data_IF_468296749575
#
_entry.id   IF_468296749575
#
_cell.length_a   1.000
_cell.length_b   1.000
_cell.length_c   1.000
_cell.angle_alpha   90.00
_cell.angle_beta   90.00
_cell.angle_gamma   90.00
#
_symmetry.space_group_name_H-M   'P 1'
#
loop_
_entity.id
_entity.type
_entity.pdbx_description
1 polymer ?
#
# COMPACT_ATOMS: atom_id res chain seq x y z
N UNK A 1 18.32 14.47 47.70
CA UNK A 1 18.74 14.24 45.64
C UNK A 1 16.85 13.01 45.58
N UNK A 2 15.93 13.71 45.03
CA UNK A 2 14.80 13.26 44.62
C UNK A 2 14.91 11.93 43.85
N UNK A 3 14.46 10.97 44.15
CA UNK A 3 14.16 10.07 43.34
C UNK A 3 13.04 10.38 42.13
N UNK A 4 13.23 10.52 41.02
CA UNK A 4 12.19 11.02 39.59
C UNK A 4 11.65 9.46 39.41
N UNK A 5 10.93 8.54 39.95
CA UNK A 5 10.14 7.86 39.71
C UNK A 5 9.78 8.27 38.03
N UNK A 6 9.76 7.94 37.14
CA UNK A 6 9.41 7.86 35.62
C UNK A 6 8.33 7.73 35.79
N UNK A 7 7.01 8.07 35.66
CA UNK A 7 5.75 7.98 35.24
C UNK A 7 5.63 6.72 34.29
N UNK A 8 4.78 5.48 34.43
CA UNK A 8 4.52 4.36 33.61
C UNK A 8 4.34 4.61 32.19
N UNK A 9 3.93 6.01 31.78
CA UNK A 9 4.00 5.98 30.50
C UNK A 9 5.46 6.47 30.04
N UNK A 10 6.37 7.75 30.60
CA UNK A 10 7.01 7.96 30.38
C UNK A 10 8.17 6.17 30.07
N UNK A 11 7.93 5.32 31.04
CA UNK A 11 8.54 3.73 31.19
C UNK A 11 8.78 3.12 29.75
N UNK A 12 7.84 3.39 28.82
CA UNK A 12 6.74 3.03 28.36
C UNK A 12 7.36 3.59 26.98
N UNK A 13 7.63 4.72 26.78
CA UNK A 13 7.93 5.78 25.42
C UNK A 13 9.76 5.38 26.00
N UNK A 14 10.63 5.45 26.84
CA UNK A 14 11.90 5.13 26.98
C UNK A 14 11.98 3.62 26.41
N UNK A 15 11.24 2.20 26.79
CA UNK A 15 11.38 1.21 26.40
C UNK A 15 11.20 1.63 24.76
N UNK A 16 10.51 1.47 24.13
CA UNK A 16 10.12 1.87 22.83
C UNK A 16 11.69 2.49 22.34
N UNK A 17 11.99 3.56 22.60
CA UNK A 17 12.90 3.91 22.15
C UNK A 17 14.36 3.58 22.29
N UNK A 18 14.26 2.69 23.26
CA UNK A 18 15.87 1.50 23.43
C UNK A 18 15.59 1.11 22.43
N UNK A 19 14.02 0.04 22.48
CA UNK A 19 13.98 -1.19 21.80
C UNK A 19 14.17 -0.84 19.77
N UNK A 20 14.53 0.63 19.69
CA UNK A 20 14.47 0.87 18.05
C UNK A 20 16.14 0.15 17.40
N UNK A 21 16.08 -0.27 16.41
CA UNK A 21 16.90 -0.91 15.77
C UNK A 21 17.90 0.34 15.50
N UNK A 22 19.55 -0.08 16.32
CA UNK A 22 20.13 0.56 15.78
C UNK A 22 20.86 1.23 14.78
N UNK A 23 20.82 0.19 13.18
CA UNK A 23 21.08 0.70 11.83
C UNK A 23 19.36 0.16 10.94
N UNK A 24 19.60 0.93 10.00
CA UNK A 24 18.47 0.64 9.49
C UNK A 24 17.11 1.01 9.66
N UNK A 25 16.02 0.90 10.33
CA UNK A 25 14.43 1.27 9.95
C UNK A 25 14.69 2.59 10.52
N UNK A 26 15.40 2.98 11.21
CA UNK A 26 15.16 4.34 11.77
C UNK A 26 16.38 5.25 11.83
N UNK A 27 17.47 4.38 11.05
CA UNK A 27 18.64 5.47 11.13
C UNK A 27 18.57 6.43 10.71
N UNK A 28 18.97 7.47 10.93
CA UNK A 28 18.75 8.95 10.80
C UNK A 28 17.59 10.01 10.81
N UNK A 29 16.11 8.94 11.38
CA UNK A 29 15.40 9.96 11.69
C UNK A 29 15.38 10.33 13.30
N UNK A 30 14.85 11.68 13.65
CA UNK A 30 14.92 12.46 14.44
C UNK A 30 13.17 12.44 14.94
N UNK A 31 12.57 11.52 15.75
CA UNK A 31 11.02 11.36 15.81
C UNK A 31 11.08 11.35 17.60
N UNK A 32 9.81 11.72 17.83
CA UNK A 32 9.27 11.66 18.88
C UNK A 32 8.55 10.32 19.66
N UNK A 33 8.69 9.51 20.11
CA UNK A 33 7.73 8.06 20.79
C UNK A 33 6.83 8.81 21.42
N UNK A 34 5.98 8.45 21.50
CA UNK A 34 4.63 8.72 22.35
C UNK A 34 4.39 8.10 23.05
N UNK A 35 4.02 8.65 24.39
CA UNK A 35 3.83 7.37 25.47
C UNK A 35 2.89 6.69 25.77
N UNK A 36 2.01 6.70 24.99
CA UNK A 36 1.04 5.74 24.29
C UNK A 36 0.60 5.57 23.06
N UNK A 37 0.07 4.81 22.48
CA UNK A 37 -0.83 4.70 21.12
C UNK A 37 -1.53 5.92 20.75
N UNK A 38 -2.33 5.96 19.79
CA UNK A 38 -3.46 6.74 19.42
C UNK A 38 -4.42 5.96 19.92
N UNK A 39 -5.45 6.41 20.78
CA UNK A 39 -6.79 5.71 21.21
C UNK A 39 -7.70 5.86 20.26
N UNK A 40 -8.04 4.55 19.63
CA UNK A 40 -9.58 4.67 18.74
C UNK A 40 -10.79 4.30 19.79
N UNK A 41 -11.93 4.87 19.30
CA UNK A 41 -13.04 4.66 19.94
C UNK A 41 -13.70 3.00 19.15
N UNK A 42 -14.87 2.45 19.94
CA UNK A 42 -15.49 1.41 19.09
C UNK A 42 -16.31 1.70 17.91
N UNK A 43 -16.58 2.60 18.10
CA UNK A 43 -16.64 3.05 16.31
C UNK A 43 -16.23 3.48 14.98
N UNK A 44 -15.26 4.18 15.64
CA UNK A 44 -13.86 3.48 14.56
C UNK A 44 -13.68 2.98 14.24
N UNK A 45 -12.96 2.10 15.14
CA UNK A 45 -12.36 0.29 14.82
C UNK A 45 -13.37 -0.13 14.01
N UNK A 46 -14.87 -0.06 14.27
CA UNK A 46 -15.68 -0.87 13.05
C UNK A 46 -15.63 -0.62 12.02
N UNK A 47 -15.62 0.90 11.51
CA UNK A 47 -15.95 1.43 10.16
C UNK A 47 -14.37 1.09 9.69
N UNK A 48 -13.07 1.06 10.05
CA UNK A 48 -11.84 1.04 10.16
C UNK A 48 -11.98 -0.71 9.29
N UNK A 49 -12.58 -1.22 10.52
CA UNK A 49 -12.47 -3.25 9.98
C UNK A 49 -13.44 -3.36 8.78
N UNK A 50 -14.43 -2.18 8.22
CA UNK A 50 -15.31 -2.61 7.15
C UNK A 50 -14.49 -1.89 5.90
N UNK A 51 -13.51 -1.04 6.26
CA UNK A 51 -12.79 0.04 5.01
C UNK A 51 -12.16 -0.71 3.88
N UNK A 52 -11.68 -1.72 4.34
CA UNK A 52 -10.91 -2.61 3.43
C UNK A 52 -12.03 -3.17 1.78
N UNK A 53 -12.83 -3.70 2.23
CA UNK A 53 -13.96 -3.87 1.94
C UNK A 53 -14.53 -3.34 0.56
N UNK A 54 -14.92 -1.54 1.51
CA UNK A 54 -15.37 -0.60 0.38
C UNK A 54 -14.15 -0.13 -0.59
N UNK A 55 -13.14 -0.32 0.05
CA UNK A 55 -12.03 0.31 -0.49
C UNK A 55 -11.58 -0.50 -1.68
N UNK A 56 -11.43 -1.97 -1.71
CA UNK A 56 -11.92 -3.03 -3.00
C UNK A 56 -12.89 -2.95 -3.74
N UNK A 57 -13.77 -2.22 -3.33
CA UNK A 57 -15.28 -1.96 -3.93
C UNK A 57 -15.01 -0.76 -4.78
N UNK A 58 -14.80 -0.07 -4.42
CA UNK A 58 -14.54 1.62 -4.97
C UNK A 58 -13.08 0.75 -6.28
N UNK A 59 -12.35 0.21 -6.03
CA UNK A 59 -11.09 -0.14 -6.96
C UNK A 59 -11.09 -0.67 -8.03
N UNK A 60 -12.29 -1.75 -7.52
CA UNK A 60 -13.14 -2.29 -9.03
C UNK A 60 -13.96 -1.78 -9.45
N UNK A 61 -14.71 -0.70 -8.56
CA UNK A 61 -15.64 -0.24 -10.01
C UNK A 61 -14.82 1.22 -10.49
N UNK A 62 -13.45 2.07 -9.92
CA UNK A 62 -12.55 2.46 -10.72
C UNK A 62 -12.13 1.88 -11.95
N UNK A 63 -11.67 0.60 -11.47
CA UNK A 63 -11.06 -0.17 -12.68
C UNK A 63 -12.14 -0.56 -13.88
N UNK A 64 -13.60 -0.40 -13.37
CA UNK A 64 -14.36 -0.51 -14.51
C UNK A 64 -14.99 0.52 -15.60
N UNK A 65 -14.94 1.79 -14.57
CA UNK A 65 -15.65 3.10 -15.32
C UNK A 65 -14.34 3.13 -16.39
N UNK A 66 -12.92 3.25 -15.81
CA UNK A 66 -11.79 3.14 -16.74
C UNK A 66 -11.58 2.69 -18.05
N UNK A 67 -12.33 0.97 -17.80
CA UNK A 67 -11.92 0.48 -18.83
C UNK A 67 -13.55 0.62 -19.98
N UNK A 68 -14.55 1.19 -19.27
CA UNK A 68 -15.38 1.49 -20.30
C UNK A 68 -15.42 2.50 -20.59
N UNK A 69 -14.88 3.61 -20.55
CA UNK A 69 -14.51 4.77 -20.63
C UNK A 69 -13.70 4.55 -22.46
N UNK A 70 -12.04 3.33 -21.81
CA UNK A 70 -11.52 3.00 -23.24
C UNK A 70 -12.09 1.72 -24.46
N UNK A 71 -13.06 1.38 -23.79
CA UNK A 71 -14.13 0.19 -24.65
C UNK A 71 -15.41 1.13 -25.74
N UNK A 72 -15.60 2.34 -25.25
CA UNK A 72 -16.43 3.20 -25.78
C UNK A 72 -18.00 2.50 -25.60
N UNK A 73 -17.89 2.45 -24.11
CA UNK A 73 -19.15 2.50 -23.15
C UNK A 73 -19.42 3.31 -21.88
N UNK A 74 -18.30 4.28 -22.13
CA UNK A 74 -18.51 5.35 -21.54
C UNK A 74 -17.77 7.23 -22.51
N UNK A 75 -18.52 7.83 -21.76
CA UNK A 75 -17.64 8.83 -22.81
C UNK A 75 -15.91 8.80 -22.65
N UNK A 76 -15.22 9.12 -23.47
CA UNK A 76 -13.89 8.60 -23.55
C UNK A 76 -12.83 9.36 -22.67
N UNK A 77 -13.59 10.85 -22.46
CA UNK A 77 -12.99 11.22 -21.00
C UNK A 77 -12.29 11.38 -20.05
N UNK A 78 -13.06 10.16 -19.05
CA UNK A 78 -12.44 9.55 -17.94
C UNK A 78 -11.02 8.94 -18.50
N UNK A 79 -10.73 8.10 -19.39
CA UNK A 79 -9.59 8.08 -19.65
C UNK A 79 -8.43 8.50 -20.01
N UNK A 80 -9.16 9.36 -20.62
CA UNK A 80 -7.86 10.22 -21.67
C UNK A 80 -7.31 11.45 -20.34
N UNK A 81 -8.28 11.39 -19.95
CA UNK A 81 -7.81 12.54 -18.12
C UNK A 81 -6.80 11.51 -17.48
N UNK A 82 -6.98 10.52 -17.28
CA UNK A 82 -6.14 9.02 -16.20
C UNK A 82 -4.61 9.09 -17.40
N UNK A 83 -5.07 9.20 -18.68
CA UNK A 83 -4.00 8.70 -19.30
C UNK A 83 -3.25 10.07 -19.72
N UNK A 84 -3.59 11.05 -19.61
CA UNK A 84 -2.72 12.36 -20.11
C UNK A 84 -1.43 12.77 -19.10
N UNK A 85 -0.55 12.96 -20.29
CA UNK A 85 1.06 13.18 -20.33
C UNK A 85 1.91 11.91 -19.67
N UNK A 86 0.91 10.70 -19.75
CA UNK A 86 1.66 9.36 -19.47
C UNK A 86 2.51 8.85 -20.65
N UNK A 87 3.33 8.09 -20.95
CA UNK A 87 4.19 7.39 -22.10
C UNK A 87 2.98 6.58 -22.68
N UNK A 88 3.24 6.32 -23.81
CA UNK A 88 2.50 5.34 -24.52
C UNK A 88 2.40 3.98 -24.12
N UNK A 89 4.05 3.64 -23.94
CA UNK A 89 4.33 2.00 -23.39
C UNK A 89 3.42 2.33 -21.95
N UNK A 90 3.10 2.94 -21.40
CA UNK A 90 3.02 2.46 -19.79
C UNK A 90 1.02 2.66 -20.21
N UNK A 91 0.97 3.40 -20.77
CA UNK A 91 -0.87 2.88 -21.28
C UNK A 91 -1.28 1.71 -21.89
N UNK A 92 -0.15 1.56 -22.88
CA UNK A 92 -0.19 -0.13 -23.25
C UNK A 92 -0.28 -1.12 -22.56
N UNK A 93 0.69 -0.87 -21.60
CA UNK A 93 1.11 -1.97 -20.77
C UNK A 93 -0.26 -2.01 -19.44
N UNK A 94 -0.80 -0.82 -18.60
CA UNK A 94 -2.14 -0.66 -18.19
C UNK A 94 -3.07 -1.47 -18.51
N UNK A 95 -3.56 -1.51 -20.20
CA UNK A 95 -4.41 -1.90 -21.25
C UNK A 95 -4.47 -3.21 -21.78
N UNK A 96 -3.10 -3.49 -20.79
CA UNK A 96 -3.11 -5.00 -21.55
C UNK A 96 -3.74 -5.95 -20.99
N UNK A 97 -4.28 -6.84 -21.68
CA UNK A 97 -5.41 -7.73 -21.10
C UNK A 97 -5.02 -8.90 -20.23
N UNK A 98 -3.60 -9.02 -19.45
CA UNK A 98 -2.88 -9.74 -18.83
C UNK A 98 -3.73 -8.99 -17.18
N UNK A 99 -3.83 -7.72 -17.42
CA UNK A 99 -3.76 -6.81 -16.12
C UNK A 99 -5.57 -6.62 -15.87
N UNK A 100 -6.24 -7.04 -17.00
CA UNK A 100 -7.78 -6.50 -17.21
C UNK A 100 -8.52 -6.25 -15.98
N UNK A 101 -8.37 -7.40 -15.01
CA UNK A 101 -8.90 -8.15 -13.33
C UNK A 101 -7.92 -7.12 -12.20
N UNK A 102 -6.73 -7.57 -12.47
CA UNK A 102 -5.80 -7.20 -11.59
C UNK A 102 -6.23 -6.04 -11.01
N UNK A 103 -5.70 -5.82 -9.58
CA UNK A 103 -6.07 -4.96 -8.92
C UNK A 103 -4.85 -5.00 -7.21
N UNK A 104 -4.57 -3.49 -7.15
CA UNK A 104 -3.49 -3.65 -5.68
C UNK A 104 -4.17 -4.76 -4.52
N UNK A 105 -3.04 -5.40 -4.08
CA UNK A 105 -3.59 -6.56 -2.71
C UNK A 105 -3.42 -5.12 -1.63
N UNK A 106 -2.78 -4.46 -2.05
CA UNK A 106 -2.86 -3.37 -0.39
C UNK A 106 -3.30 -2.69 -0.89
N UNK A 107 -3.63 -2.13 -0.02
CA UNK A 107 -4.54 0.20 -0.15
C UNK A 107 -3.97 0.77 0.93
N UNK A 108 -3.42 1.49 1.41
CA UNK A 108 -3.23 2.54 2.27
C UNK A 108 -4.33 3.80 1.90
N UNK A 109 -5.30 4.20 2.78
CA UNK A 109 -6.03 5.19 2.96
C UNK A 109 -5.12 6.49 3.59
N UNK A 110 -4.99 6.92 3.45
CA UNK A 110 -4.51 8.56 4.31
C UNK A 110 -5.95 9.33 4.45
N UNK A 111 -6.50 9.04 6.07
CA UNK A 111 -7.57 9.83 6.73
C UNK A 111 -7.34 10.46 7.86
N UNK A 112 -8.78 11.76 7.06
CA UNK A 112 -8.41 12.34 8.57
C UNK A 112 -9.38 12.48 8.90
N UNK A 113 -9.83 12.53 10.61
CA UNK A 113 -10.67 12.65 11.19
C UNK A 113 -11.64 13.95 11.57
N UNK A 114 -12.43 13.93 11.00
CA UNK A 114 -13.40 15.60 11.22
C UNK A 114 -14.43 15.14 11.86
N UNK A 115 -14.73 16.36 12.42
CA UNK A 115 -16.38 16.83 13.36
C UNK A 115 -17.55 15.87 12.46
N UNK A 116 -17.33 15.80 10.88
CA UNK A 116 -18.84 14.69 10.58
C UNK A 116 -18.15 13.25 10.07
N UNK A 117 -17.27 13.26 10.65
CA UNK A 117 -16.59 11.78 10.70
C UNK A 117 -15.29 11.54 9.95
N UNK A 118 -15.14 10.06 9.38
CA UNK A 118 -13.86 9.70 8.67
C UNK A 118 -13.85 10.85 7.09
N UNK A 119 -13.06 10.99 6.90
CA UNK A 119 -12.49 11.56 5.48
C UNK A 119 -11.19 10.79 5.17
N UNK A 120 -11.42 10.13 3.46
CA UNK A 120 -9.93 9.76 2.71
C UNK A 120 -9.62 10.87 1.97
N UNK A 121 -8.38 11.19 2.11
CA UNK A 121 -8.08 12.32 1.22
C UNK A 121 -7.23 11.38 0.14
N UNK A 122 -6.58 10.48 0.16
CA UNK A 122 -5.85 9.60 -0.79
C UNK A 122 -5.74 8.07 -0.87
N UNK A 123 -5.43 7.66 -1.56
CA UNK A 123 -5.40 6.22 -1.33
C UNK A 123 -3.87 5.65 -2.58
N UNK A 124 -3.03 4.55 -1.55
CA UNK A 124 -2.13 4.60 -1.76
C UNK A 124 -1.57 3.07 -1.92
N UNK A 125 -1.02 2.89 -3.34
CA UNK A 125 -1.15 1.34 -3.90
C UNK A 125 0.03 0.64 -3.58
N UNK A 126 0.63 1.50 -3.71
CA UNK A 126 2.47 0.61 -3.24
C UNK A 126 2.88 1.70 -2.01
N UNK A 127 2.10 1.07 -0.91
CA UNK A 127 2.25 2.30 0.51
C UNK A 127 3.60 2.09 0.71
N UNK A 128 4.67 2.46 1.64
CA UNK A 128 5.80 3.04 2.65
C UNK A 128 5.01 2.75 3.72
N UNK A 129 6.13 2.58 4.45
CA UNK A 129 5.54 2.72 6.32
C UNK A 129 4.72 1.60 6.83
N UNK A 130 5.11 0.44 6.14
CA UNK A 130 4.42 -1.02 6.58
C UNK A 130 5.59 -1.04 7.62
N UNK A 131 6.64 -1.22 7.63
CA UNK A 131 7.58 -2.16 8.48
C UNK A 131 7.64 -1.32 9.61
N UNK A 132 7.78 -0.07 9.24
CA UNK A 132 7.56 1.22 10.39
C UNK A 132 6.12 0.96 11.42
N UNK A 133 5.34 0.59 11.12
CA UNK A 133 3.99 0.07 11.72
C UNK A 133 3.95 -0.56 12.45
N UNK A 134 4.54 -1.83 11.38
CA UNK A 134 4.41 -2.75 12.01
C UNK A 134 5.35 -3.54 13.26
N UNK A 135 6.76 -2.50 13.07
CA UNK A 135 7.55 -2.54 14.61
C UNK A 135 7.26 -1.90 15.77
N UNK A 136 5.86 -0.71 15.31
CA UNK A 136 5.28 0.16 16.62
C UNK A 136 4.24 -0.93 17.41
N UNK A 137 3.91 -1.78 16.36
CA UNK A 137 2.66 -2.43 16.53
C UNK A 137 3.38 -3.64 17.99
N UNK A 138 4.25 -4.03 17.22
CA UNK A 138 4.79 -5.20 18.06
C UNK A 138 5.67 -4.42 19.28
N UNK A 139 6.28 -3.27 19.91
CA UNK A 139 6.94 -2.60 20.64
C UNK A 139 5.65 -2.25 21.17
N UNK A 140 4.92 -1.52 21.14
CA UNK A 140 3.77 -0.83 21.98
C UNK A 140 2.79 -2.42 22.66
N UNK A 141 2.70 -3.68 21.80
CA UNK A 141 2.27 -5.05 21.96
C UNK A 141 3.27 -4.92 23.37
N UNK A 142 4.00 -5.26 23.32
CA UNK A 142 5.08 -5.75 24.14
C UNK A 142 5.43 -4.84 25.53
N UNK A 143 5.04 -3.34 25.28
CA UNK A 143 5.04 -2.70 26.30
C UNK A 143 3.55 -2.82 26.77
N UNK A 144 2.72 -3.65 27.19
CA UNK A 144 1.48 -4.07 27.72
C UNK A 144 0.36 -2.93 26.73
N UNK A 145 0.44 -2.55 25.64
CA UNK A 145 -0.72 -1.53 24.93
C UNK A 145 -1.46 -2.66 24.20
N UNK A 146 -3.03 -2.51 23.67
CA UNK A 146 -3.51 -3.24 23.06
C UNK A 146 -3.62 -2.57 21.80
N UNK A 147 -3.31 -2.62 20.90
CA UNK A 147 -3.16 -2.46 19.43
C UNK A 147 -4.00 -3.18 18.63
N UNK A 148 -4.85 -2.56 17.61
CA UNK A 148 -5.25 -2.93 16.34
C UNK A 148 -4.51 -4.00 15.83
N UNK A 149 -4.91 -5.27 15.43
CA UNK A 149 -4.29 -6.30 14.99
C UNK A 149 -2.98 -7.26 15.58
N UNK A 150 -3.14 -6.67 16.65
CA UNK A 150 -2.17 -7.11 17.92
C UNK A 150 -0.66 -7.01 17.21
N UNK A 151 -0.13 -7.25 17.79
CA UNK A 151 1.83 -7.50 17.55
C UNK A 151 2.14 -8.23 16.27
N UNK A 152 1.78 -9.07 15.47
CA UNK A 152 1.97 -9.53 14.17
C UNK A 152 0.71 -9.21 12.90
N UNK A 153 -0.33 -8.24 13.32
CA UNK A 153 -1.43 -8.32 12.01
C UNK A 153 -0.98 -7.59 11.09
N UNK A 154 0.14 -6.55 11.52
CA UNK A 154 0.50 -6.25 10.14
C UNK A 154 1.47 -6.89 8.98
N UNK A 155 2.37 -7.53 10.03
CA UNK A 155 3.62 -8.43 9.35
C UNK A 155 2.80 -9.87 9.02
N UNK A 156 1.51 -10.26 9.58
CA UNK A 156 0.84 -11.15 8.83
C UNK A 156 -0.43 -11.09 7.74
N UNK A 157 -1.04 -9.88 7.81
CA UNK A 157 -1.67 -9.04 6.66
C UNK A 157 -0.74 -9.05 5.66
N UNK A 158 0.22 -8.35 5.88
CA UNK A 158 1.33 -7.93 4.24
C UNK A 158 1.39 -9.01 3.60
N UNK A 159 2.27 -10.34 4.76
CA UNK A 159 2.77 -11.85 4.30
C UNK A 159 1.57 -11.65 3.38
N UNK A 160 0.35 -12.15 3.51
CA UNK A 160 -0.88 -12.70 3.28
C UNK A 160 -1.24 -12.51 2.18
N UNK A 161 -1.06 -10.83 1.31
CA UNK A 161 -1.08 -10.77 0.08
C UNK A 161 -0.44 -11.17 -0.99
N UNK A 162 0.56 -12.21 -0.76
CA UNK A 162 1.36 -13.07 -2.04
C UNK A 162 0.66 -14.58 -2.15
N UNK A 163 0.22 -14.40 -1.11
CA UNK A 163 -0.93 -15.47 -1.04
C UNK A 163 0.41 -16.78 -1.20
N UNK A 164 0.42 -18.01 -1.77
CA UNK A 164 0.97 -19.21 -1.82
C UNK A 164 1.90 -18.84 -2.55
N UNK A 165 2.90 -17.92 -2.56
CA UNK A 165 4.26 -17.52 -3.33
C UNK A 165 5.46 -18.40 -2.49
N UNK A 166 6.15 -18.98 -2.69
CA UNK A 166 7.59 -19.74 -2.23
C UNK A 166 8.12 -18.75 -2.15
N UNK A 167 8.48 -17.96 -3.14
CA UNK A 167 9.34 -16.42 -2.97
C UNK A 167 9.17 -15.17 -3.22
N UNK A 168 8.86 -14.61 -2.33
CA UNK A 168 8.69 -12.52 -2.01
C UNK A 168 9.60 -11.98 -2.17
N UNK A 169 9.86 -10.94 -3.98
CA UNK A 169 10.96 -10.39 -3.80
C UNK A 169 10.55 -8.83 -3.95
N UNK A 170 10.83 -8.24 -3.35
CA UNK A 170 10.27 -6.77 -2.57
C UNK A 170 11.27 -5.68 -4.00
N UNK A 171 11.16 -5.02 -5.12
CA UNK A 171 12.09 -4.65 -5.98
C UNK A 171 11.74 -3.19 -5.36
N UNK A 172 13.17 -2.51 -4.70
CA UNK A 172 13.27 -1.21 -4.64
C UNK A 172 13.35 0.02 -4.76
N UNK A 173 13.37 0.83 -5.72
CA UNK A 173 13.86 2.02 -6.33
C UNK A 173 15.16 2.99 -5.45
N UNK A 174 15.42 3.45 -6.53
CA UNK A 174 16.68 4.31 -5.85
C UNK A 174 16.31 6.08 -5.40
N UNK A 175 14.59 6.04 -6.03
CA UNK A 175 13.93 6.98 -5.44
C UNK A 175 13.20 6.38 -4.06
N UNK A 176 13.19 5.55 -3.99
CA UNK A 176 12.57 4.86 -2.85
C UNK A 176 12.89 4.28 -1.35
N UNK A 177 14.66 4.56 -1.63
CA UNK A 177 15.59 4.13 -1.29
C UNK A 177 15.66 4.37 0.22
N UNK A 178 14.80 5.42 0.46
CA UNK A 178 14.90 5.31 2.39
C UNK A 178 13.47 4.89 2.33
N UNK A 179 12.95 3.76 2.18
CA UNK A 179 12.27 2.91 2.36
C UNK A 179 12.72 1.71 2.52
N UNK A 180 14.14 1.50 2.32
CA UNK A 180 14.84 0.31 2.19
C UNK A 180 14.74 -0.43 3.46
N UNK A 181 14.87 0.44 4.78
CA UNK A 181 15.81 -0.39 5.73
C UNK A 181 14.09 -0.99 6.46
N UNK A 182 12.65 -0.26 6.57
CA UNK A 182 11.51 -0.58 6.65
C UNK A 182 11.03 -2.11 6.23
N UNK A 183 11.18 -2.26 4.61
CA UNK A 183 11.35 -3.19 3.81
C UNK A 183 12.13 -4.40 3.59
N UNK A 184 12.88 -4.29 4.61
CA UNK A 184 14.82 -5.16 4.86
C UNK A 184 14.12 -5.67 6.29
N UNK A 185 13.22 -4.60 7.40
CA UNK A 185 13.13 -5.49 8.77
C UNK A 185 11.39 -6.19 8.35
N UNK A 186 10.74 -5.68 7.49
CA UNK A 186 9.52 -6.53 7.15
C UNK A 186 9.58 -8.12 6.43
N UNK A 187 10.80 -7.71 5.43
CA UNK A 187 10.99 -8.86 4.68
C UNK A 187 11.93 -10.16 6.32
N UNK A 188 12.45 -9.52 6.88
CA UNK A 188 13.11 -10.34 7.85
C UNK A 188 11.79 -10.94 8.87
N UNK A 189 11.11 -10.17 9.07
CA UNK A 189 10.14 -10.95 9.92
C UNK A 189 8.91 -11.93 9.25
N UNK A 190 8.73 -11.57 7.81
CA UNK A 190 8.60 -12.51 7.25
C UNK A 190 9.11 -13.86 6.78
N UNK A 191 10.30 -13.64 6.94
CA UNK A 191 11.34 -15.00 6.85
C UNK A 191 12.48 -14.84 5.74
N UNK A 192 13.66 -14.82 6.05
CA UNK A 192 14.63 -14.68 4.91
C UNK A 192 14.53 -15.33 3.84
N UNK A 193 14.51 -16.83 4.45
CA UNK A 193 14.13 -17.83 3.23
C UNK A 193 12.83 -17.84 2.54
N UNK A 194 11.90 -17.14 2.48
CA UNK A 194 10.73 -16.90 1.75
C UNK A 194 11.30 -14.98 1.52
N UNK A 195 11.22 -14.30 1.77
CA UNK A 195 10.76 -12.92 1.48
C UNK A 195 12.37 -12.20 1.33
N UNK A 196 12.79 -11.45 0.10
CA UNK A 196 14.08 -10.74 0.35
C UNK A 196 13.64 -9.28 -0.87
N UNK A 197 14.85 -8.36 -0.35
CA UNK A 197 14.90 -6.63 -0.84
C UNK A 197 15.98 -7.13 -1.91
N UNK A 198 15.49 -5.97 -3.15
CA UNK A 198 16.25 -6.01 -3.68
C UNK A 198 16.65 -5.09 -4.95
N UNK A 199 17.68 -4.58 -5.29
CA UNK A 199 17.61 -2.98 -5.91
C UNK A 199 16.61 -3.10 -7.55
N UNK A 200 16.75 -1.97 -8.17
CA UNK A 200 15.74 -1.71 -9.64
C UNK A 200 16.08 -2.69 -10.69
N UNK A 201 17.37 -2.76 -10.19
CA UNK A 201 18.15 -3.98 -11.30
C UNK A 201 18.04 -5.28 -11.17
N UNK A 202 17.02 -5.88 -10.26
CA UNK A 202 17.25 -7.67 -10.31
C UNK A 202 16.07 -8.33 -11.00
N UNK A 203 16.69 -9.58 -11.81
CA UNK A 203 15.54 -10.06 -13.07
C UNK A 203 15.15 -11.54 -12.54
N UNK A 204 16.20 -12.06 -11.33
CA UNK A 204 16.70 -13.84 -10.97
C UNK A 204 14.78 -14.00 -10.70
N UNK A 205 14.23 -13.97 -11.34
CA UNK A 205 12.63 -14.60 -11.04
C UNK A 205 12.13 -16.01 -11.21
N UNK A 206 11.57 -17.22 -10.33
CA UNK A 206 11.40 -18.01 -11.18
C UNK A 206 9.66 -18.11 -11.09
N UNK A 207 9.05 -19.00 -12.15
CA UNK A 207 8.21 -19.20 -11.85
C UNK A 207 7.15 -19.36 -10.56
N UNK A 208 6.14 -18.82 -10.48
CA UNK A 208 5.54 -19.11 -9.32
C UNK A 208 5.94 -17.94 -7.77
N UNK A 209 6.83 -17.29 -8.22
CA UNK A 209 7.23 -15.98 -7.43
C UNK A 209 6.43 -14.90 -7.61
N UNK A 210 6.46 -14.13 -6.18
CA UNK A 210 5.86 -12.60 -6.15
C UNK A 210 6.47 -11.82 -6.39
N UNK A 211 6.31 -10.64 -7.11
CA UNK A 211 6.80 -9.33 -6.78
C UNK A 211 6.35 -8.27 -6.38
N UNK A 212 6.57 -7.90 -5.00
CA UNK A 212 6.35 -6.12 -4.57
C UNK A 212 6.74 -5.45 -5.03
N UNK A 213 6.49 -4.73 -6.41
CA UNK A 213 6.31 -3.63 -6.68
C UNK A 213 6.82 -2.35 -6.12
N UNK A 214 7.78 -1.42 -5.46
CA UNK A 214 8.00 -0.53 -4.68
C UNK A 214 8.77 0.17 -5.47
N UNK A 215 8.35 0.73 -6.44
CA UNK A 215 8.99 1.64 -6.76
C UNK A 215 7.43 2.30 -7.44
N UNK A 216 7.76 3.47 -8.28
CA UNK A 216 6.55 4.63 -8.92
C UNK A 216 6.61 4.35 -10.54
N UNK A 217 5.22 4.41 -11.04
CA UNK A 217 5.43 3.95 -12.84
C UNK A 217 5.31 5.03 -13.26
N UNK A 218 5.61 6.49 -13.02
CA UNK A 218 5.95 7.10 -13.36
C UNK A 218 7.76 7.49 -13.88
N UNK A 219 8.43 6.44 -12.73
CA UNK A 219 9.56 6.67 -12.65
C UNK A 219 10.29 5.00 -13.44
N UNK A 220 9.39 4.55 -14.58
CA UNK A 220 9.84 3.31 -15.07
C UNK A 220 11.05 3.34 -16.06
N UNK A 221 11.40 4.83 -16.13
CA UNK A 221 12.71 5.24 -17.14
C UNK A 221 13.85 4.75 -16.57
N UNK A 222 13.86 4.53 -15.08
CA UNK A 222 14.81 4.50 -14.50
C UNK A 222 14.90 3.43 -13.72
N UNK A 223 14.23 2.09 -14.21
CA UNK A 223 14.04 0.79 -13.60
C UNK A 223 13.97 0.03 -14.65
N UNK A 224 15.41 -0.90 -14.47
CA UNK A 224 16.29 -1.50 -15.47
C UNK A 224 15.55 -3.09 -15.12
N UNK A 225 14.52 -3.24 -14.35
CA UNK A 225 13.93 -4.81 -13.73
C UNK A 225 12.57 -4.23 -14.61
N UNK A 226 11.75 -3.18 -14.68
CA UNK A 226 10.61 -2.92 -14.98
C UNK A 226 10.15 -3.73 -16.37
N UNK A 227 10.32 -3.66 -17.24
CA UNK A 227 10.53 -4.33 -18.50
C UNK A 227 10.58 -5.95 -17.96
N UNK A 228 11.39 -6.58 -17.43
CA UNK A 228 11.30 -7.93 -17.07
C UNK A 228 9.87 -8.40 -16.19
N UNK A 229 10.09 -7.82 -15.11
CA UNK A 229 8.97 -7.71 -14.24
C UNK A 229 7.54 -7.86 -15.15
N UNK A 230 7.33 -6.78 -15.71
CA UNK A 230 5.99 -7.00 -16.82
C UNK A 230 5.75 -8.10 -17.69
N UNK A 231 6.51 -8.18 -18.27
CA UNK A 231 6.67 -9.12 -19.45
C UNK A 231 6.57 -10.81 -18.34
N UNK A 232 6.73 -11.23 -17.63
CA UNK A 232 6.64 -12.61 -16.58
C UNK A 232 5.34 -12.35 -16.06
N UNK A 233 5.04 -10.76 -15.28
CA UNK A 233 3.46 -10.73 -15.17
C UNK A 233 2.77 -11.17 -15.74
N UNK A 234 2.67 -10.57 -17.92
CA UNK A 234 2.17 -11.21 -18.64
C UNK A 234 2.32 -12.30 -19.35
N UNK A 235 3.12 -13.30 -19.10
CA UNK A 235 3.48 -14.39 -19.50
C UNK A 235 2.85 -15.07 -17.96
N UNK A 236 2.04 -15.08 -17.11
CA UNK A 236 1.18 -15.13 -15.84
C UNK A 236 2.80 -16.23 -15.12
N UNK A 237 4.16 -15.82 -15.23
CA UNK A 237 5.02 -16.87 -14.55
C UNK A 237 5.41 -16.19 -13.31
N UNK A 238 5.08 -15.00 -12.72
CA UNK A 238 4.87 -14.19 -11.38
C UNK A 238 3.68 -13.63 -11.07
N UNK A 239 3.84 -13.49 -9.68
CA UNK A 239 2.66 -12.68 -9.52
C UNK A 239 3.37 -10.77 -8.97
N UNK A 240 2.66 -10.18 -9.19
CA UNK A 240 2.72 -8.73 -9.13
C UNK A 240 1.80 -7.72 -8.30
N UNK A 241 2.42 -7.21 -7.54
CA UNK A 241 1.49 -6.30 -6.89
C UNK A 241 2.19 -5.05 -6.40
N UNK A 242 1.91 -3.52 -6.71
CA UNK A 242 0.80 -3.44 -7.78
C UNK A 242 0.78 -3.48 -9.10
N UNK A 243 -0.15 -3.80 -10.01
CA UNK A 243 0.09 -3.99 -11.31
C UNK A 243 0.21 -2.47 -11.57
N UNK A 244 0.57 -2.56 -12.78
CA UNK A 244 1.02 -1.17 -13.42
C UNK A 244 -0.24 -0.45 -13.72
N UNK A 245 -1.26 0.07 -12.89
CA UNK A 245 -2.44 0.94 -13.05
C UNK A 245 -2.36 2.45 -12.31
N UNK A 246 -2.06 3.02 -13.31
CA UNK A 246 -1.22 4.71 -13.00
C UNK A 246 -2.89 4.94 -12.27
N UNK A 247 -4.14 5.14 -12.62
CA UNK A 247 -5.40 5.16 -12.25
C UNK A 247 -5.34 4.70 -11.13
N UNK A 248 -5.15 3.82 -10.73
CA UNK A 248 -5.24 3.40 -9.11
C UNK A 248 -3.95 3.78 -7.90
N UNK A 249 -3.11 4.91 -8.42
CA UNK A 249 -2.55 5.77 -7.87
C UNK A 249 -2.66 6.87 -7.98
N UNK A 250 -3.87 7.66 -8.13
CA UNK A 250 -3.88 8.59 -8.46
C UNK A 250 -5.45 9.36 -7.87
N UNK A 251 -5.21 10.66 -7.08
CA UNK A 251 -6.02 11.40 -6.34
C UNK A 251 -7.31 11.81 -7.26
N UNK A 252 -7.16 11.65 -8.81
CA UNK A 252 -7.99 12.23 -9.97
C UNK A 252 -8.75 11.06 -9.98
N UNK A 253 -9.27 10.12 -9.51
CA UNK A 253 -10.44 9.26 -9.37
C UNK A 253 -11.44 9.49 -8.51
N UNK A 254 -10.66 10.43 -7.55
CA UNK A 254 -12.07 11.08 -6.53
C UNK A 254 -12.53 12.29 -7.29
N UNK A 255 -11.72 12.65 -7.96
CA UNK A 255 -12.79 13.77 -9.10
C UNK A 255 -13.59 13.09 -9.53
N UNK A 256 -13.17 11.94 -10.23
CA UNK A 256 -14.12 11.21 -11.32
C UNK A 256 -14.98 10.57 -10.01
N UNK A 257 -15.02 10.14 -9.21
CA UNK A 257 -16.19 9.82 -8.28
C UNK A 257 -16.84 11.17 -8.09
N UNK A 258 -16.65 12.28 -8.12
CA UNK A 258 -17.67 13.14 -7.65
C UNK A 258 -18.38 14.11 -9.39
N UNK A 259 -17.85 13.39 -10.70
CA UNK A 259 -17.81 14.05 -11.67
C UNK A 259 -20.12 13.30 -11.72
N UNK A 260 -20.64 14.07 -11.56
CA UNK A 260 -21.96 14.33 -12.28
C UNK A 260 -22.28 13.67 -13.21
N UNK A 261 -21.53 13.37 -14.23
CA UNK A 261 -22.02 13.01 -15.28
C UNK A 261 -21.60 11.54 -15.45
N UNK A 262 -20.81 10.72 -14.71
CA UNK A 262 -20.63 9.68 -14.09
C UNK A 262 -21.58 8.94 -13.01
N UNK A 263 -22.38 9.56 -12.63
CA UNK A 263 -23.27 9.43 -11.54
C UNK A 263 -23.71 7.72 -11.40
N UNK A 264 -24.52 7.55 -12.68
CA UNK A 264 -24.88 6.71 -13.07
C UNK A 264 -24.23 5.39 -13.28
N UNK A 265 -22.71 5.45 -13.49
CA UNK A 265 -21.76 4.49 -13.91
C UNK A 265 -21.12 3.86 -12.01
N UNK A 266 -20.94 4.77 -11.62
CA UNK A 266 -20.93 4.57 -10.01
C UNK A 266 -21.89 4.03 -9.55
N UNK A 267 -22.92 4.34 -9.91
CA UNK A 267 -24.41 3.67 -9.06
C UNK A 267 -24.40 2.51 -9.38
N UNK A 268 -24.34 1.86 -10.62
CA UNK A 268 -24.46 0.57 -11.40
C UNK A 268 -23.22 -0.11 -10.88
N UNK A 269 -21.97 0.32 -10.24
CA UNK A 269 -20.90 -0.33 -9.99
C UNK A 269 -21.16 -0.47 -8.00
N UNK A 270 -21.29 0.21 -7.86
CA UNK A 270 -21.15 0.49 -5.99
C UNK A 270 -22.57 0.43 -5.08
N UNK A 271 -23.48 0.72 -6.37
CA UNK A 271 -25.17 0.98 -5.47
C UNK A 271 -25.52 1.91 -5.14
N UNK A 272 -26.86 2.57 -4.76
CA UNK A 272 -27.28 3.37 -4.82
C UNK A 272 -26.57 3.93 -3.56
N UNK A 273 -26.33 3.41 -2.38
CA UNK A 273 -26.12 3.90 -1.47
C UNK A 273 -24.51 4.04 -0.76
N UNK A 274 -23.63 4.05 -1.61
CA UNK A 274 -22.02 3.85 -1.64
C UNK A 274 -21.89 5.49 -1.19
N UNK A 275 -21.21 5.94 -0.43
CA UNK A 275 -21.23 7.54 -0.12
C UNK A 275 -19.82 7.81 0.48
#
# INVERSE_FOLDING_TARGET
MGDTRKSNSEQIACYIQQSMPAEGLFDGYQWRVATKPFELDKKLVKQLEKLGRILLKFYKATNMIYRWSTEDRLPKWPAEWLERGKPKSLIDLQRHRAFKNELPRVIRPDILLTEEGLKITELDSVPGGIGLTAWLNRSYSDAGSNVIGGPNGMIDGFSGIFGNAEKIHMIVSDESATYRPEMEWIAEQIGSDRCSVHNQDYINFKEGDAVYRFFELFDLENIPAAENIFQRAIEQKIKITAPPKTFLEEKMTFGLFHNRNLSDAWRQQLGDNFK
#
